data_IF_607222234739
#
_entry.id   IF_607222234739
#
_cell.length_a   1.000
_cell.length_b   1.000
_cell.length_c   1.000
_cell.angle_alpha   90.00
_cell.angle_beta   90.00
_cell.angle_gamma   90.00
#
_symmetry.space_group_name_H-M   'P 1'
#
loop_
_entity.id
_entity.type
_entity.pdbx_description
1 polymer ?
#
# COMPACT_ATOMS: atom_id res chain seq x y z
N UNK A 1 -17.13 7.76 -0.35
CA UNK A 1 -15.67 7.91 -0.41
C UNK A 1 -14.63 6.96 0.77
N UNK A 2 -14.14 5.74 0.55
CA UNK A 2 -13.38 5.39 1.48
C UNK A 2 -12.46 6.20 2.55
N UNK A 3 -12.25 5.79 3.94
CA UNK A 3 -11.47 6.86 4.55
C UNK A 3 -9.77 6.10 4.18
N UNK A 4 -9.38 6.92 3.87
CA UNK A 4 -7.82 6.47 3.31
C UNK A 4 -7.00 6.58 4.73
N UNK A 5 -6.72 5.74 5.21
CA UNK A 5 -5.79 4.84 6.27
C UNK A 5 -3.96 5.27 6.19
N UNK A 6 -3.55 5.83 5.37
CA UNK A 6 -2.38 5.78 4.95
C UNK A 6 -2.07 6.90 3.84
N UNK A 7 -0.81 7.61 3.85
CA UNK A 7 -0.47 8.55 2.76
C UNK A 7 0.71 8.51 2.50
N UNK A 8 1.13 9.45 1.19
CA UNK A 8 2.11 9.40 0.58
C UNK A 8 3.20 9.76 1.72
N UNK A 9 4.50 8.44 1.72
CA UNK A 9 5.65 8.74 2.44
C UNK A 9 5.43 7.80 3.73
N UNK A 10 4.33 6.96 3.78
CA UNK A 10 4.49 6.23 4.77
C UNK A 10 4.89 4.98 4.47
N UNK A 11 5.51 4.14 5.33
CA UNK A 11 6.56 3.12 5.39
C UNK A 11 5.46 1.89 5.85
N UNK A 12 5.43 1.29 5.08
CA UNK A 12 4.86 -0.20 5.39
C UNK A 12 4.79 -1.27 4.74
N UNK A 13 4.07 -2.52 5.55
CA UNK A 13 5.00 -4.02 4.85
C UNK A 13 3.53 -4.05 3.81
N UNK A 14 3.57 -5.39 2.69
CA UNK A 14 2.85 -5.70 2.21
C UNK A 14 3.22 -6.66 1.97
N UNK A 15 1.69 -7.77 1.90
CA UNK A 15 1.58 -8.84 1.78
C UNK A 15 1.34 -9.11 -0.17
N UNK A 16 2.80 -10.16 -0.52
CA UNK A 16 2.30 -10.26 -2.29
C UNK A 16 1.64 -11.72 -1.94
N UNK A 17 1.21 -11.45 -3.12
CA UNK A 17 0.36 -12.90 -4.06
C UNK A 17 1.14 -14.11 -3.21
N UNK A 18 2.63 -13.93 -3.52
CA UNK A 18 3.49 -15.32 -3.12
C UNK A 18 3.57 -15.39 -1.98
N UNK A 19 3.22 -14.93 -0.89
CA UNK A 19 3.25 -15.18 0.34
C UNK A 19 4.79 -14.49 1.06
N UNK A 20 4.89 -13.67 0.42
CA UNK A 20 6.15 -12.79 1.04
C UNK A 20 5.88 -11.52 1.42
N UNK A 21 6.94 -11.11 2.25
CA UNK A 21 5.95 -9.76 2.98
C UNK A 21 7.66 -8.59 2.43
N UNK A 22 6.96 -7.78 1.72
CA UNK A 22 7.85 -6.86 1.41
C UNK A 22 7.75 -5.82 2.14
N UNK A 23 8.83 -4.86 2.52
CA UNK A 23 9.20 -3.25 3.01
C UNK A 23 9.05 -2.36 1.87
N UNK A 24 7.73 -1.44 2.14
CA UNK A 24 7.61 -0.63 1.01
C UNK A 24 7.20 0.69 1.57
N UNK A 25 7.54 1.87 0.45
CA UNK A 25 6.93 3.26 1.08
C UNK A 25 5.76 3.20 0.16
N UNK A 26 4.41 3.99 0.48
CA UNK A 26 3.42 5.05 -0.17
C UNK A 26 3.94 6.01 -0.96
N UNK A 27 3.71 5.96 -2.06
CA UNK A 27 3.93 7.09 -2.88
C UNK A 27 2.74 8.11 -2.84
N UNK A 28 1.60 7.34 -3.85
CA UNK A 28 0.51 8.21 -3.55
C UNK A 28 -0.79 7.31 -3.32
N UNK A 29 -1.71 7.99 -2.98
CA UNK A 29 -3.03 6.90 -2.91
C UNK A 29 -4.19 7.59 -4.05
N UNK A 30 -4.45 6.17 -4.62
CA UNK A 30 -5.21 6.17 -5.39
C UNK A 30 -6.62 6.21 -4.78
N UNK A 31 -7.65 7.41 -5.01
CA UNK A 31 -8.86 6.95 -4.09
C UNK A 31 -10.00 6.13 -5.27
N UNK A 32 -10.63 5.51 -4.68
CA UNK A 32 -11.51 4.60 -5.72
C UNK A 32 -13.06 4.77 -4.92
N UNK A 33 -13.84 4.44 -5.46
CA UNK A 33 -15.47 4.89 -4.13
C UNK A 33 -15.56 3.56 -3.18
N UNK A 34 -14.87 2.37 -3.57
CA UNK A 34 -15.65 1.50 -2.81
C UNK A 34 -13.97 0.62 -1.93
N UNK A 35 -12.62 1.07 -2.57
CA UNK A 35 -11.63 0.61 -2.13
C UNK A 35 -10.80 1.22 -1.98
N UNK A 36 -9.78 1.73 -1.29
CA UNK A 36 -8.29 2.27 -0.99
C UNK A 36 -7.29 1.49 -2.18
N UNK A 37 -7.23 1.90 -3.08
CA UNK A 37 -5.69 1.48 -3.66
C UNK A 37 -4.32 2.69 -3.38
N UNK A 38 -3.00 1.97 -3.22
CA UNK A 38 -1.93 2.68 -2.94
C UNK A 38 -0.65 2.70 -3.69
N UNK A 39 -0.26 3.59 -4.43
CA UNK A 39 1.03 3.11 -5.02
C UNK A 39 2.10 2.91 -4.63
N UNK A 40 2.46 2.03 -4.57
CA UNK A 40 4.16 1.55 -3.38
C UNK A 40 5.27 1.51 -3.84
N UNK A 41 6.21 2.11 -3.42
CA UNK A 41 7.86 1.68 -3.67
C UNK A 41 8.26 0.71 -2.50
N UNK A 42 9.27 -0.14 -3.58
CA UNK A 42 9.48 -0.91 -2.89
C UNK A 42 11.32 -1.37 -3.94
N UNK A 43 12.18 -1.12 -3.75
CA UNK A 43 13.49 -1.16 -3.91
C UNK A 43 13.72 -0.46 -5.08
N UNK A 44 13.50 -0.67 -6.75
CA UNK A 44 13.48 0.40 -7.64
C UNK A 44 12.10 -0.12 -8.90
N UNK A 45 11.14 -0.91 -7.79
CA UNK A 45 10.20 -1.20 -8.45
C UNK A 45 8.93 -0.39 -7.83
N UNK A 46 7.84 -0.20 -8.62
CA UNK A 46 6.23 0.30 -8.25
C UNK A 46 5.50 -0.51 -8.07
N UNK A 47 4.08 -0.93 -7.27
CA UNK A 47 3.37 -1.65 -7.20
C UNK A 47 1.68 -1.32 -6.59
N UNK A 48 0.87 -1.27 -7.74
CA UNK A 48 -0.11 -0.57 -7.07
C UNK A 48 -0.93 -2.56 -5.98
N UNK A 49 -1.17 -1.68 -4.85
CA UNK A 49 -1.40 -2.37 -3.76
C UNK A 49 -3.30 -1.83 -3.50
N UNK A 50 -4.06 -3.15 -2.89
CA UNK A 50 -5.43 -2.76 -2.43
C UNK A 50 -4.73 -2.80 -0.98
N UNK A 51 -5.49 -1.67 0.11
CA UNK A 51 -5.40 -1.54 1.63
C UNK A 51 -5.64 -2.67 2.40
N UNK A 52 -6.39 -3.40 1.83
CA UNK A 52 -6.10 -5.20 2.51
C UNK A 52 -4.91 -5.90 2.68
N UNK A 53 -3.95 -5.42 1.60
CA UNK A 53 -3.06 -6.44 1.62
C UNK A 53 -1.44 -5.77 2.34
N UNK A 54 -1.97 -4.09 2.61
CA UNK A 54 -1.15 -3.10 3.42
C UNK A 54 -1.01 -4.23 5.09
N UNK A 55 0.07 -4.18 5.56
CA UNK A 55 0.04 -4.83 6.99
C UNK A 55 0.45 -3.31 7.94
N UNK A 56 -0.19 -3.17 8.90
CA UNK A 56 -0.12 -2.09 9.76
C UNK A 56 0.83 -2.64 10.91
N UNK A 57 2.13 -2.15 10.84
CA UNK A 57 2.52 -2.85 12.25
C UNK A 57 2.41 -1.75 13.33
N UNK A 58 1.38 -2.66 14.45
CA UNK A 58 1.60 -2.22 16.16
C UNK A 58 2.38 -1.70 16.50
#
# INVERSE_FOLDING_TARGET
>A
MARNKYKAGDKVTVYLPDGNLIKAKIVETVPSDNYNYYLVQFNNTYALVAERDIIKKN
#
